data_IF_818758880094
#
_entry.id   IF_818758880094
#
_cell.length_a   1.000
_cell.length_b   1.000
_cell.length_c   1.000
_cell.angle_alpha   90.00
_cell.angle_beta   90.00
_cell.angle_gamma   90.00
#
_symmetry.space_group_name_H-M   'P 1'
#
loop_
_entity.id
_entity.type
_entity.pdbx_description
1 polymer ?
#
# COMPACT_ATOMS: atom_id res chain seq x y z
N UNK A 1 8.76 -12.07 3.38
CA UNK A 1 8.72 -10.67 4.03
C UNK A 1 7.53 -9.61 3.76
N UNK A 2 6.93 -8.74 3.79
CA UNK A 2 5.97 -7.94 3.56
C UNK A 2 6.53 -6.75 4.21
N UNK A 3 7.11 -5.55 3.49
CA UNK A 3 7.22 -4.53 3.82
C UNK A 3 5.82 -3.62 4.27
N UNK A 4 5.09 -3.89 3.95
CA UNK A 4 3.61 -3.23 4.41
C UNK A 4 2.63 -4.46 4.55
N UNK A 5 1.98 -5.05 5.54
CA UNK A 5 0.57 -5.27 5.81
C UNK A 5 -0.21 -4.44 5.46
N UNK A 6 -1.34 -5.63 5.10
CA UNK A 6 -2.95 -4.52 4.21
C UNK A 6 -3.26 -4.29 5.58
N UNK A 7 -3.40 -4.60 7.16
CA UNK A 7 -4.25 -3.56 8.17
C UNK A 7 -3.57 -2.73 7.96
N UNK A 8 -1.94 -2.58 8.52
CA UNK A 8 -1.49 -1.37 8.76
C UNK A 8 -1.80 -0.33 7.45
N UNK A 9 -2.04 -0.36 6.19
CA UNK A 9 -2.15 0.37 4.68
C UNK A 9 -3.90 0.98 4.98
N UNK A 10 -4.35 0.45 5.98
CA UNK A 10 -6.06 0.88 6.24
C UNK A 10 -6.07 1.86 7.27
N UNK A 11 -5.24 2.22 8.24
CA UNK A 11 -4.50 2.75 9.37
C UNK A 11 -3.88 3.67 9.29
N UNK A 12 -3.36 3.97 7.85
CA UNK A 12 -2.82 5.30 7.91
C UNK A 12 -3.75 6.60 7.58
N UNK A 13 -3.25 7.74 8.00
CA UNK A 13 -4.46 8.96 7.62
C UNK A 13 -3.72 9.32 6.09
N UNK A 14 -4.55 10.64 5.38
CA UNK A 14 -4.44 10.32 4.33
C UNK A 14 -2.97 11.25 3.81
N UNK A 15 -2.38 11.99 4.91
CA UNK A 15 -1.14 12.34 4.69
C UNK A 15 -0.22 11.17 4.43
N UNK A 16 -0.04 10.68 5.61
CA UNK A 16 1.17 9.34 6.01
C UNK A 16 0.60 8.85 4.93
N UNK A 17 0.19 8.55 3.87
CA UNK A 17 -0.17 7.36 2.77
C UNK A 17 0.59 8.01 1.55
N UNK A 18 0.22 9.76 1.46
CA UNK A 18 1.23 10.06 0.31
C UNK A 18 2.22 9.69 0.55
N UNK A 19 2.47 10.06 1.82
CA UNK A 19 4.34 10.14 2.16
C UNK A 19 4.56 8.99 2.16
N UNK A 20 4.30 8.09 2.67
CA UNK A 20 4.69 6.53 2.29
C UNK A 20 4.96 5.94 1.16
N UNK A 21 3.65 6.63 0.10
CA UNK A 21 3.59 6.22 -0.99
C UNK A 21 5.07 7.14 -2.16
N UNK A 22 5.45 8.03 -1.62
CA UNK A 22 6.02 8.76 -2.61
C UNK A 22 7.73 8.09 -1.51
N UNK A 23 7.76 7.68 -0.43
CA UNK A 23 8.85 6.93 -0.41
C UNK A 23 9.26 5.40 -0.59
N UNK A 24 8.44 4.66 -1.15
CA UNK A 24 8.15 3.52 -1.99
C UNK A 24 8.21 3.59 -3.58
N UNK A 25 7.65 5.11 -3.91
CA UNK A 25 8.41 5.30 -5.22
C UNK A 25 9.93 5.27 -5.43
N UNK A 26 10.34 6.26 -4.81
CA UNK A 26 11.94 6.73 -4.64
C UNK A 26 12.53 5.28 -4.36
N UNK A 27 12.35 4.60 -3.29
CA UNK A 27 13.01 3.53 -3.24
C UNK A 27 12.90 2.17 -4.42
N UNK A 28 11.65 2.03 -5.12
CA UNK A 28 11.08 1.69 -6.46
C UNK A 28 12.16 1.82 -7.26
N UNK A 29 12.34 3.47 -7.25
CA UNK A 29 13.30 3.95 -9.06
C UNK A 29 14.29 3.84 -8.96
N UNK A 30 15.36 3.68 -7.11
CA UNK A 30 16.59 3.64 -7.05
C UNK A 30 17.45 2.26 -7.28
N UNK A 31 15.94 1.27 -6.44
CA UNK A 31 16.52 -0.76 -6.45
C UNK A 31 16.12 -0.70 -7.58
N UNK A 32 15.57 0.01 -9.28
CA UNK A 32 15.52 -0.13 -10.53
C UNK A 32 16.70 0.56 -11.10
N UNK A 33 17.45 1.31 -10.51
CA UNK A 33 18.63 1.96 -11.07
C UNK A 33 19.67 1.20 -10.84
N UNK A 34 20.00 0.72 -9.59
CA UNK A 34 20.97 -0.21 -9.69
C UNK A 34 20.88 -1.60 -10.50
N UNK A 35 19.81 -2.69 -10.27
CA UNK A 35 19.94 -3.58 -10.61
C UNK A 35 19.30 -3.97 -12.16
N UNK A 36 18.69 -3.16 -12.87
CA UNK A 36 17.76 -2.84 -14.09
C UNK A 36 16.53 -4.26 -14.15
N UNK A 37 16.72 -5.06 -12.84
CA UNK A 37 16.33 -6.31 -13.21
C UNK A 37 15.09 -6.26 -11.99
N UNK A 38 14.23 -7.30 -12.41
CA UNK A 38 13.11 -7.00 -11.06
C UNK A 38 13.39 -8.65 -10.16
N UNK A 39 13.94 -7.61 -9.17
CA UNK A 39 14.36 -8.54 -8.05
C UNK A 39 13.26 -8.54 -6.85
N UNK A 40 13.33 -9.58 -5.91
CA UNK A 40 12.21 -9.99 -4.96
C UNK A 40 12.17 -8.75 -4.15
N UNK A 41 13.05 -7.68 -3.89
CA UNK A 41 12.47 -6.39 -3.41
C UNK A 41 12.06 -5.75 -4.09
N UNK A 42 12.09 -5.08 -5.40
CA UNK A 42 11.03 -4.32 -6.41
C UNK A 42 9.82 -5.02 -6.24
N UNK A 43 9.36 -6.33 -6.30
CA UNK A 43 8.33 -7.36 -6.43
C UNK A 43 7.51 -6.70 -4.96
N UNK A 44 8.59 -6.62 -3.60
CA UNK A 44 7.39 -6.22 -2.76
C UNK A 44 7.44 -4.73 -2.35
N UNK A 45 8.29 -4.11 -3.25
CA UNK A 45 7.63 -2.58 -2.93
C UNK A 45 6.38 -2.20 -3.93
N UNK A 46 6.81 -2.90 -4.82
CA UNK A 46 5.35 -3.28 -5.83
C UNK A 46 4.34 -3.27 -5.25
N UNK A 47 4.23 -4.53 -4.76
CA UNK A 47 2.90 -4.72 -3.48
C UNK A 47 2.27 -3.86 -3.03
N UNK A 48 3.45 -3.45 -1.78
CA UNK A 48 3.27 -2.55 -1.02
C UNK A 48 2.81 -1.19 -1.53
N UNK A 49 3.05 -0.65 -2.62
CA UNK A 49 2.49 0.35 -3.39
C UNK A 49 0.71 0.19 -3.85
N UNK A 50 0.61 -1.30 -4.20
CA UNK A 50 -0.51 -1.60 -4.34
C UNK A 50 -1.51 -1.21 -3.32
N UNK A 51 -0.85 -2.35 -2.25
CA UNK A 51 -1.81 -2.27 -0.96
C UNK A 51 -2.14 -0.97 -0.91
N UNK A 52 -1.66 0.19 -0.33
CA UNK A 52 -1.88 1.29 -0.03
C UNK A 52 -2.30 2.39 -1.31
N UNK A 53 -2.30 2.42 -2.09
CA UNK A 53 -3.47 2.36 -3.64
C UNK A 53 -4.93 1.87 -3.29
N UNK A 54 -5.23 0.69 -2.95
CA UNK A 54 -6.26 0.00 -2.66
C UNK A 54 -6.77 -0.10 -1.47
N UNK A 55 -6.22 0.45 -0.32
CA UNK A 55 -7.13 1.27 0.62
C UNK A 55 -7.60 2.66 0.63
N UNK A 56 -7.33 3.44 -0.32
CA UNK A 56 -7.27 4.41 -0.76
C UNK A 56 -8.65 4.68 -1.10
N UNK A 57 -9.26 3.43 -2.09
CA UNK A 57 -10.44 3.20 -2.73
C UNK A 57 -11.48 2.67 -1.78
N UNK A 58 -10.82 1.81 -0.84
CA UNK A 58 -11.55 1.57 0.28
C UNK A 58 -12.30 2.59 1.13
N UNK A 59 -11.92 3.80 0.99
CA UNK A 59 -12.35 4.67 2.12
C UNK A 59 -13.52 5.39 1.56
N UNK A 60 -13.76 5.21 -0.03
CA UNK A 60 -14.88 5.94 -1.30
C UNK A 60 -15.97 4.98 -0.64
N UNK A 61 -15.93 3.85 -0.07
CA UNK A 61 -17.65 3.64 0.54
C UNK A 61 -17.83 4.26 1.29
N UNK A 62 -19.13 4.85 1.99
CA UNK A 62 -19.65 5.48 2.71
C UNK A 62 -19.42 4.06 4.26
N UNK A 63 -19.38 4.80 5.71
CA UNK A 63 -19.20 3.58 6.25
C UNK A 63 -20.32 2.57 6.51
N UNK A 64 -21.43 2.64 6.22
CA UNK A 64 -22.53 2.22 6.08
C UNK A 64 -22.71 0.83 5.71
N UNK A 65 -21.69 -0.07 5.06
CA UNK A 65 -21.72 -1.13 5.15
C UNK A 65 -20.74 -2.24 6.01
N UNK A 66 -20.12 -1.43 6.87
CA UNK A 66 -19.19 -2.42 7.71
C UNK A 66 -19.55 -2.80 9.06
N UNK A 67 -20.61 -2.56 9.20
CA UNK A 67 -21.77 -3.57 10.57
C UNK A 67 -22.34 -4.59 9.42
N UNK A 68 -23.21 -4.46 8.86
CA UNK A 68 -23.88 -5.74 8.11
C UNK A 68 -22.96 -6.81 7.77
N UNK A 69 -21.59 -7.04 7.60
CA UNK A 69 -21.20 -8.35 7.51
C UNK A 69 -20.61 -9.04 8.56
N UNK A 70 -20.92 -8.47 10.22
CA UNK A 70 -20.77 -9.22 11.22
C UNK A 70 -21.47 -10.21 11.76
N UNK A 71 -22.75 -9.80 10.98
CA UNK A 71 -23.73 -10.44 11.80
C UNK A 71 -24.80 -11.22 10.94
N UNK A 72 -23.84 -11.99 10.08
CA UNK A 72 -24.49 -13.36 9.24
C UNK A 72 -23.06 -14.62 9.28
#
# INVERSE_FOLDING_TARGET
>A
MSILKAKEAINFSPQQRKEKLKELKLELVKANVTSQKTTSKTKEIKKAISRLLGSEKSDSIPPKKKEELKEK
#
